data_IF_817106566257
#
_entry.id   IF_817106566257
#
_cell.length_a   1.000
_cell.length_b   1.000
_cell.length_c   1.000
_cell.angle_alpha   90.00
_cell.angle_beta   90.00
_cell.angle_gamma   90.00
#
_symmetry.space_group_name_H-M   'P 1'
#
loop_
_entity.id
_entity.type
_entity.pdbx_description
1 polymer ?
#
# COMPACT_ATOMS: atom_id res chain seq x y z
N UNK A 1 -11.12 42.71 -1.55
CA UNK A 1 -10.54 41.49 -2.18
C UNK A 1 -9.91 40.46 -1.20
N UNK A 2 -10.27 39.16 -0.84
CA UNK A 2 -9.90 38.43 0.47
C UNK A 2 -9.32 37.34 -0.71
N UNK A 3 -8.05 37.27 -0.10
CA UNK A 3 -7.03 36.55 -0.57
C UNK A 3 -7.47 35.22 -0.24
N UNK A 4 -8.54 34.18 -0.85
CA UNK A 4 -8.52 32.99 -0.10
C UNK A 4 -7.14 32.10 -0.31
N UNK A 5 -6.54 31.94 0.67
CA UNK A 5 -5.19 31.28 0.49
C UNK A 5 -5.74 29.45 0.32
N UNK A 6 -5.88 29.33 -0.87
CA UNK A 6 -6.55 27.97 -0.81
C UNK A 6 -5.80 27.17 -0.09
N UNK A 7 -5.43 26.61 0.89
CA UNK A 7 -4.55 25.31 1.36
C UNK A 7 -4.88 24.33 0.27
N UNK A 8 -4.14 24.32 -0.65
CA UNK A 8 -3.25 23.44 -1.62
C UNK A 8 -3.53 22.10 -0.61
N UNK A 9 -4.46 21.14 -0.37
CA UNK A 9 -4.24 19.88 0.11
C UNK A 9 -3.37 18.84 -0.66
N UNK A 10 -2.47 18.58 0.14
CA UNK A 10 -1.62 17.45 -0.34
C UNK A 10 -2.89 16.64 -1.49
N UNK A 11 -2.44 16.73 -2.93
CA UNK A 11 -3.06 15.66 -3.45
C UNK A 11 -3.03 13.94 -3.01
N UNK A 12 -3.54 12.81 -2.83
CA UNK A 12 -3.37 11.75 -2.26
C UNK A 12 -2.29 10.92 -2.65
N UNK A 13 -1.05 10.25 -2.27
CA UNK A 13 -0.57 9.67 -3.08
C UNK A 13 -1.01 8.83 -3.31
N UNK A 14 -0.23 8.50 -5.24
CA UNK A 14 -0.93 7.41 -5.62
C UNK A 14 -0.62 5.93 -4.99
N UNK A 15 -1.41 5.00 -5.17
CA UNK A 15 -1.54 3.53 -4.86
C UNK A 15 -1.02 2.51 -5.43
N UNK A 16 -0.16 2.03 -5.31
CA UNK A 16 0.52 0.70 -6.09
C UNK A 16 0.50 -0.36 -5.71
N UNK A 17 0.63 -1.04 -6.20
CA UNK A 17 0.29 -2.71 -5.96
C UNK A 17 1.41 -3.19 -5.43
N UNK A 18 1.63 -3.33 -4.46
CA UNK A 18 2.64 -4.24 -3.86
C UNK A 18 3.18 -5.20 -4.52
N UNK A 19 2.61 -6.19 -5.53
CA UNK A 19 3.48 -7.39 -6.16
C UNK A 19 3.73 -6.83 -7.16
N UNK A 20 2.95 -5.66 -8.16
CA UNK A 20 3.64 -5.04 -8.76
C UNK A 20 5.21 -4.34 -8.47
N UNK A 21 5.41 -3.71 -7.22
CA UNK A 21 6.29 -3.46 -6.71
C UNK A 21 7.95 -4.49 -6.62
N UNK A 22 7.64 -5.48 -5.98
CA UNK A 22 7.96 -6.45 -5.37
C UNK A 22 8.70 -7.13 -6.73
N UNK A 23 7.67 -7.27 -8.44
CA UNK A 23 8.31 -8.02 -9.18
C UNK A 23 9.15 -6.81 -9.81
N UNK A 24 9.23 -5.57 -9.55
CA UNK A 24 10.33 -4.89 -10.28
C UNK A 24 9.42 -3.93 -11.42
N UNK A 25 8.36 -3.93 -11.46
CA UNK A 25 7.32 -3.36 -12.65
C UNK A 25 6.84 -1.63 -12.59
N UNK A 26 7.58 -1.48 -11.15
CA UNK A 26 7.15 -0.09 -10.42
C UNK A 26 8.39 0.36 -10.08
N UNK A 27 9.39 1.09 -10.94
CA UNK A 27 10.38 2.17 -10.09
C UNK A 27 10.30 2.91 -9.39
N UNK A 28 10.13 2.89 -7.85
CA UNK A 28 9.97 3.44 -7.06
C UNK A 28 11.12 4.11 -6.27
N UNK A 29 12.27 4.12 -6.62
CA UNK A 29 13.82 4.95 -6.36
C UNK A 29 13.68 6.23 -7.08
N UNK A 30 13.28 6.34 -8.26
CA UNK A 30 12.92 7.46 -8.85
C UNK A 30 11.91 8.60 -8.96
N UNK A 31 11.07 7.80 -8.34
CA UNK A 31 9.94 7.84 -8.05
C UNK A 31 9.85 9.91 -7.37
N UNK A 32 9.11 10.54 -8.04
CA UNK A 32 9.42 12.49 -7.91
C UNK A 32 8.83 12.11 -6.43
N UNK A 33 7.42 12.07 -5.76
CA UNK A 33 6.38 12.65 -4.89
C UNK A 33 7.36 11.84 -3.40
N UNK A 34 7.09 12.85 -2.29
CA UNK A 34 7.40 12.11 -1.20
C UNK A 34 6.33 10.87 -0.68
N UNK A 35 5.60 10.77 -0.94
CA UNK A 35 4.51 10.13 -0.24
C UNK A 35 4.05 9.26 -1.17
N UNK A 36 3.50 8.25 -0.82
CA UNK A 36 2.91 6.78 -1.65
C UNK A 36 2.27 5.94 -0.32
N UNK A 37 1.16 5.34 -1.51
CA UNK A 37 0.31 3.96 -0.57
C UNK A 37 0.91 2.54 -1.28
N UNK A 38 1.23 1.58 -0.54
CA UNK A 38 1.04 0.17 -0.86
C UNK A 38 0.06 -0.29 -0.43
N UNK A 39 -0.75 -1.47 -1.28
CA UNK A 39 -1.77 -1.92 -1.21
C UNK A 39 -1.27 -3.50 -1.86
N UNK A 40 -1.75 -4.18 -0.80
CA UNK A 40 -1.66 -5.73 -1.20
C UNK A 40 -3.15 -6.41 -1.41
N UNK A 41 -3.81 -6.40 -2.71
CA UNK A 41 -5.02 -6.80 -2.59
C UNK A 41 -5.33 -8.66 -2.46
N UNK A 42 -6.31 -8.57 -1.80
CA UNK A 42 -6.78 -10.09 -1.76
C UNK A 42 -7.86 -10.56 -2.60
N UNK A 43 -7.15 -12.04 -3.10
CA UNK A 43 -7.51 -12.44 -3.88
C UNK A 43 -8.98 -13.05 -3.59
N UNK A 44 -10.39 -12.83 -3.95
CA UNK A 44 -11.93 -13.12 -3.44
C UNK A 44 -11.52 -14.78 -3.95
N UNK A 45 -12.55 -15.41 -3.55
CA UNK A 45 -12.82 -17.05 -4.23
C UNK A 45 -12.91 -17.80 -3.20
N UNK A 46 -12.39 -17.74 -1.99
CA UNK A 46 -12.00 -19.38 -1.58
C UNK A 46 -13.12 -19.34 0.19
N UNK A 47 -13.20 -20.67 0.19
CA UNK A 47 -14.07 -21.36 0.96
C UNK A 47 -13.76 -21.18 2.32
N UNK A 48 -14.53 -20.79 2.95
CA UNK A 48 -14.20 -20.74 4.39
C UNK A 48 -14.27 -21.96 5.10
N UNK A 49 -12.21 -21.71 6.17
CA UNK A 49 -12.10 -22.98 6.95
C UNK A 49 -10.91 -23.66 5.86
N UNK A 50 -10.78 -23.68 4.41
CA UNK A 50 -9.73 -24.48 3.94
C UNK A 50 -8.56 -23.60 4.07
N UNK A 51 -7.33 -24.78 4.03
CA UNK A 51 -5.95 -24.42 3.69
C UNK A 51 -5.46 -23.02 3.05
N UNK A 52 -6.44 -22.99 1.70
CA UNK A 52 -6.16 -21.72 0.70
C UNK A 52 -7.09 -20.96 1.01
N UNK A 53 -8.13 -20.21 1.80
CA UNK A 53 -8.36 -19.68 3.01
C UNK A 53 -7.50 -19.10 3.83
N UNK A 54 -6.96 -20.03 4.38
CA UNK A 54 -5.48 -19.20 5.04
C UNK A 54 -4.94 -18.70 4.92
N UNK A 55 -4.11 -19.06 3.72
CA UNK A 55 -3.19 -18.85 2.55
C UNK A 55 -3.99 -17.20 2.30
N UNK A 56 -4.96 -17.20 1.61
CA UNK A 56 -5.31 -16.22 1.09
C UNK A 56 -5.73 -14.72 1.95
N UNK A 57 -5.63 -14.81 2.91
CA UNK A 57 -5.30 -13.90 4.21
C UNK A 57 -4.23 -13.52 4.15
N UNK A 58 -3.17 -14.61 4.48
CA UNK A 58 -1.99 -14.36 5.37
C UNK A 58 -0.89 -13.61 4.06
N UNK A 59 -1.15 -14.15 2.81
CA UNK A 59 -0.12 -13.85 1.67
C UNK A 59 0.04 -12.34 1.43
N UNK A 60 -1.35 -12.05 1.43
CA UNK A 60 -1.26 -10.26 0.77
C UNK A 60 -0.56 -9.47 2.56
N UNK A 61 -0.78 -9.74 3.43
CA UNK A 61 0.26 -9.24 4.54
C UNK A 61 1.75 -9.71 4.63
N UNK A 62 2.10 -11.05 3.83
CA UNK A 62 3.58 -11.50 3.71
C UNK A 62 4.23 -10.40 2.67
N UNK A 63 3.37 -10.21 1.40
CA UNK A 63 3.61 -9.20 0.18
C UNK A 63 3.74 -7.93 0.78
N UNK A 64 2.51 -7.40 1.54
CA UNK A 64 2.90 -5.71 2.16
C UNK A 64 4.11 -5.77 3.10
N UNK A 65 4.34 -6.66 4.02
CA UNK A 65 5.49 -6.53 4.75
C UNK A 65 6.96 -6.50 3.95
N UNK A 66 6.82 -7.70 3.37
CA UNK A 66 8.46 -7.61 2.09
C UNK A 66 8.06 -6.27 1.47
N UNK A 67 7.08 -5.43 0.81
CA UNK A 67 6.92 -4.32 0.05
C UNK A 67 7.38 -2.91 1.09
N UNK A 68 6.95 -3.72 2.04
CA UNK A 68 7.95 -2.25 3.33
C UNK A 68 9.02 -2.18 3.38
N UNK A 69 9.42 -3.39 3.56
CA UNK A 69 10.87 -3.32 3.93
C UNK A 69 11.75 -3.35 3.00
N UNK A 70 11.58 -3.71 1.42
CA UNK A 70 12.50 -3.35 0.56
C UNK A 70 12.19 -1.69 0.17
N UNK A 71 11.19 -1.02 0.10
CA UNK A 71 11.04 0.48 0.04
C UNK A 71 11.56 1.17 1.34
N UNK A 72 12.00 0.89 2.53
CA UNK A 72 12.65 0.89 3.42
C UNK A 72 14.12 0.88 3.51
N UNK A 73 15.11 0.00 2.79
CA UNK A 73 16.10 -0.16 2.30
C UNK A 73 16.54 1.08 1.16
N UNK A 74 15.33 1.42 0.65
CA UNK A 74 15.27 2.66 -0.53
C UNK A 74 15.21 4.19 0.25
N UNK A 75 15.30 4.51 1.45
CA UNK A 75 14.77 5.77 2.36
C UNK A 75 14.01 5.77 2.50
N UNK A 76 12.69 5.36 2.07
CA UNK A 76 11.47 5.19 2.30
C UNK A 76 10.95 5.00 4.17
N UNK A 77 10.09 5.52 4.51
CA UNK A 77 9.40 5.25 6.31
C UNK A 77 8.01 5.08 6.08
N UNK A 78 7.53 4.01 7.11
CA UNK A 78 6.36 3.70 7.37
C UNK A 78 5.53 4.87 8.03
N UNK A 79 4.57 5.26 7.78
CA UNK A 79 4.04 6.19 8.43
C UNK A 79 2.73 5.84 8.79
N UNK A 80 2.19 4.87 8.45
CA UNK A 80 1.12 4.01 9.20
C UNK A 80 0.48 2.96 8.52
N UNK A 81 -0.04 1.87 9.04
CA UNK A 81 -1.17 1.29 8.26
C UNK A 81 -2.38 0.83 8.53
N UNK A 82 -3.29 1.05 7.46
CA UNK A 82 -4.60 0.94 7.71
C UNK A 82 -4.94 -0.71 6.87
N UNK A 83 -6.26 -1.02 8.02
CA UNK A 83 -7.01 -2.07 7.51
C UNK A 83 -8.41 -1.57 7.29
N UNK A 84 -9.08 -1.90 6.10
CA UNK A 84 -10.61 -1.49 5.69
C UNK A 84 -10.98 -3.21 5.23
N UNK A 85 -12.13 -3.42 6.11
CA UNK A 85 -12.85 -4.43 5.38
C UNK A 85 -14.27 -3.86 4.71
N UNK A 86 -14.25 -4.27 3.24
CA UNK A 86 -15.40 -3.44 2.25
C UNK A 86 -15.58 -4.76 1.49
N UNK A 87 -16.94 -5.02 1.85
CA UNK A 87 -18.06 -6.10 1.19
C UNK A 87 -17.21 -7.70 1.46
N UNK A 88 -16.21 -8.15 2.73
CA UNK A 88 -16.27 -9.28 3.18
C UNK A 88 -14.72 -9.24 2.52
N UNK A 89 -14.06 -8.64 1.38
CA UNK A 89 -12.69 -8.76 1.14
C UNK A 89 -11.66 -7.30 2.33
N UNK A 90 -10.63 -8.00 2.79
CA UNK A 90 -9.81 -6.88 3.86
C UNK A 90 -8.57 -6.60 2.63
N UNK A 91 -8.80 -5.41 2.65
CA UNK A 91 -7.66 -4.65 2.68
C UNK A 91 -6.20 -4.20 3.54
N UNK A 92 -5.05 -4.58 3.09
CA UNK A 92 -4.39 -4.04 4.04
C UNK A 92 -3.42 -2.89 3.42
N UNK A 93 -3.37 -1.33 3.88
CA UNK A 93 -2.63 -0.15 2.82
C UNK A 93 -1.27 0.24 4.14
N UNK A 94 -0.09 0.49 3.23
CA UNK A 94 0.82 1.02 4.03
C UNK A 94 0.98 2.43 3.23
N UNK A 95 0.94 3.58 4.24
CA UNK A 95 1.17 4.37 3.86
C UNK A 95 2.95 4.74 4.05
N UNK A 96 4.02 5.11 3.27
CA UNK A 96 5.33 5.76 3.43
C UNK A 96 5.15 7.09 2.61
N UNK A 97 6.42 7.30 3.40
CA UNK A 97 6.87 9.02 3.01
C UNK A 97 8.31 8.78 2.88
N UNK A 98 8.83 10.12 2.25
CA UNK A 98 10.32 9.74 2.17
C UNK A 98 10.67 11.22 2.28
N UNK A 99 11.92 11.59 2.73
CA UNK A 99 12.20 12.98 3.21
C UNK A 99 12.70 14.07 2.04
#
# INVERSE_FOLDING_TARGET
MRDDGGVNAPAPGPIFDVIAVLNGMVDLRSYPRRHLVLSSPQTGGFLLGSADYQRAIFEPVVHLVNGIELLESQGWELVSVVERNIENVYYTIAFMRRT
#
